data_IF_533833499929
#
_entry.id   IF_533833499929
#
_cell.length_a   1.000
_cell.length_b   1.000
_cell.length_c   1.000
_cell.angle_alpha   90.00
_cell.angle_beta   90.00
_cell.angle_gamma   90.00
#
_symmetry.space_group_name_H-M   'P 1'
#
loop_
_entity.id
_entity.type
_entity.pdbx_description
1 polymer ?
#
# COMPACT_ATOMS: atom_id res chain seq x y z
N UNK A 1 18.53 -7.74 -0.22
CA UNK A 1 19.04 -6.32 -0.29
C UNK A 1 18.39 -5.75 -1.00
N UNK A 2 17.77 -4.77 -0.95
CA UNK A 2 17.44 -3.75 -1.72
C UNK A 2 17.89 -3.43 -3.08
N UNK A 3 17.81 -3.80 -4.00
CA UNK A 3 18.88 -3.40 -4.93
C UNK A 3 18.26 -2.30 -5.68
N UNK A 4 17.29 -1.72 -5.89
CA UNK A 4 16.37 -0.58 -6.65
C UNK A 4 15.67 -0.02 -5.99
N UNK A 5 15.20 1.34 -6.46
CA UNK A 5 14.36 2.00 -5.70
C UNK A 5 13.09 1.98 -6.40
N UNK A 6 12.16 2.04 -5.59
CA UNK A 6 10.84 1.69 -6.42
C UNK A 6 10.34 3.40 -7.23
N UNK A 7 10.00 3.23 -8.20
CA UNK A 7 9.17 4.56 -8.89
C UNK A 7 8.35 5.16 -7.84
N UNK A 8 8.40 6.67 -7.75
CA UNK A 8 7.90 7.64 -7.32
C UNK A 8 9.27 7.84 -5.79
N UNK A 9 9.54 6.42 -5.31
CA UNK A 9 11.20 6.69 -4.16
C UNK A 9 11.40 7.93 -4.21
N UNK A 10 12.08 9.49 -4.17
CA UNK A 10 12.86 9.76 -4.51
C UNK A 10 14.52 9.58 -4.01
N UNK A 11 14.26 8.55 -2.59
CA UNK A 11 15.94 8.56 -1.79
C UNK A 11 15.65 6.99 -1.27
N UNK A 12 16.71 6.54 -1.18
CA UNK A 12 17.08 4.94 -0.64
C UNK A 12 16.72 5.77 1.35
N UNK A 13 17.47 6.63 1.83
CA UNK A 13 16.39 7.36 2.87
C UNK A 13 15.00 6.88 3.10
N UNK A 14 14.21 7.50 2.23
CA UNK A 14 12.51 7.82 2.49
C UNK A 14 12.16 6.39 2.29
N UNK A 15 12.92 4.81 0.99
CA UNK A 15 12.45 4.18 1.11
C UNK A 15 12.74 2.96 2.28
N UNK A 16 14.01 3.16 3.32
CA UNK A 16 14.23 2.09 4.24
C UNK A 16 13.26 2.92 5.37
N UNK A 17 12.84 4.12 5.67
CA UNK A 17 11.83 4.67 6.05
C UNK A 17 10.39 3.99 6.30
N UNK A 18 9.46 4.15 4.90
CA UNK A 18 8.78 3.65 4.23
C UNK A 18 8.55 2.02 4.80
N UNK A 19 9.88 0.58 4.46
CA UNK A 19 10.12 -0.17 4.75
C UNK A 19 10.19 -0.50 6.35
N UNK A 20 10.52 0.19 7.01
CA UNK A 20 10.64 0.24 8.58
C UNK A 20 9.19 0.32 9.23
N UNK A 21 8.38 1.30 8.43
CA UNK A 21 6.92 1.81 9.05
C UNK A 21 6.30 0.68 8.03
N UNK A 22 6.29 -0.29 7.12
CA UNK A 22 5.75 -1.48 6.86
C UNK A 22 5.81 -2.60 7.78
N UNK A 23 7.19 -3.06 7.99
CA UNK A 23 7.31 -4.06 8.75
C UNK A 23 6.72 -3.32 10.16
N UNK A 24 6.53 -2.41 11.08
CA UNK A 24 6.04 -1.92 12.41
C UNK A 24 4.36 -2.50 12.12
N UNK A 25 3.68 -2.33 11.01
CA UNK A 25 2.07 -2.94 10.56
C UNK A 25 2.16 -4.31 10.45
N UNK A 26 3.03 -5.21 10.19
CA UNK A 26 3.69 -6.47 9.69
C UNK A 26 3.55 -7.01 11.53
N UNK A 27 4.22 -6.61 12.18
CA UNK A 27 4.50 -6.45 13.58
C UNK A 27 3.45 -6.60 14.55
N UNK A 28 2.48 -5.23 13.81
CA UNK A 28 0.93 -5.36 14.49
C UNK A 28 0.02 -6.40 14.33
N UNK A 29 0.42 -7.23 13.28
CA UNK A 29 -0.28 -8.04 12.70
C UNK A 29 -1.31 -8.10 11.27
N UNK A 30 -0.51 -6.67 10.55
CA UNK A 30 -1.65 -6.56 9.31
C UNK A 30 -0.96 -7.97 8.53
N UNK A 31 -1.99 -8.26 7.67
CA UNK A 31 -1.58 -9.06 6.58
C UNK A 31 -0.71 -9.06 5.69
N UNK A 32 0.48 -10.02 5.83
CA UNK A 32 1.59 -9.70 4.47
C UNK A 32 0.46 -9.71 2.87
N UNK A 33 1.34 -8.83 2.23
CA UNK A 33 1.03 -8.93 0.39
C UNK A 33 1.32 -9.87 -0.90
N UNK A 34 2.41 -10.46 -0.12
CA UNK A 34 2.90 -11.03 -0.80
C UNK A 34 3.08 -12.41 0.09
N UNK A 35 2.69 -13.63 -0.96
CA UNK A 35 3.24 -14.99 -0.10
C UNK A 35 4.84 -15.35 -0.40
N UNK A 36 5.04 -16.28 0.99
CA UNK A 36 6.41 -16.89 1.37
C UNK A 36 6.53 -18.00 1.07
N UNK A 37 7.27 -18.93 0.90
CA UNK A 37 7.57 -20.20 0.84
C UNK A 37 7.58 -20.40 3.05
N UNK A 38 8.19 -19.26 3.15
CA UNK A 38 8.68 -19.65 5.04
C UNK A 38 8.35 -18.05 5.61
N UNK A 39 8.07 -18.52 6.94
CA UNK A 39 7.94 -17.11 7.65
C UNK A 39 9.75 -16.53 7.53
N UNK A 40 9.31 -15.38 7.11
CA UNK A 40 10.06 -14.45 6.87
C UNK A 40 9.87 -12.96 8.16
N UNK A 41 11.19 -12.70 9.03
CA UNK A 41 11.32 -11.56 9.59
C UNK A 41 10.28 -10.20 9.00
N UNK A 42 9.81 -9.85 9.49
CA UNK A 42 8.82 -9.08 9.37
C UNK A 42 9.59 -7.63 8.37
N UNK A 43 11.26 -6.86 8.77
CA UNK A 43 11.56 -6.59 8.04
C UNK A 43 12.09 -6.88 6.62
N UNK A 44 12.19 -8.20 6.87
CA UNK A 44 12.86 -9.02 4.84
C UNK A 44 11.72 -8.64 4.68
N UNK A 45 10.52 -9.11 4.76
CA UNK A 45 9.23 -9.74 4.36
C UNK A 45 8.70 -7.75 3.98
N UNK A 46 8.84 -7.09 4.41
CA UNK A 46 8.25 -5.44 3.78
C UNK A 46 9.56 -5.33 2.91
N UNK A 47 10.81 -5.45 2.77
CA UNK A 47 11.44 -4.99 1.94
C UNK A 47 11.01 -5.95 0.52
N UNK A 48 10.80 -6.94 0.62
CA UNK A 48 10.36 -7.73 -0.61
C UNK A 48 8.98 -7.41 -1.01
N UNK A 49 8.16 -7.45 -0.49
CA UNK A 49 6.81 -6.90 -0.52
C UNK A 49 7.14 -5.24 -1.74
N UNK A 50 8.39 -3.85 -1.17
CA UNK A 50 8.37 -2.87 -1.58
C UNK A 50 9.11 -4.03 -2.88
N UNK A 51 9.99 -5.03 -3.23
CA UNK A 51 10.47 -5.18 -4.28
C UNK A 51 9.58 -5.95 -5.51
N UNK A 52 8.08 -6.28 -5.15
CA UNK A 52 7.70 -6.82 -6.15
C UNK A 52 6.31 -5.65 -6.40
N UNK A 53 6.31 -4.77 -5.85
CA UNK A 53 5.63 -3.23 -5.94
C UNK A 53 4.50 -3.34 -5.60
N UNK A 54 4.08 -4.34 -4.47
CA UNK A 54 2.97 -4.60 -3.71
C UNK A 54 2.68 -3.58 -2.71
N UNK A 55 3.60 -2.74 -2.40
CA UNK A 55 2.68 -2.29 -1.20
C UNK A 55 2.96 -0.32 -2.09
N UNK A 56 1.35 0.38 -1.42
CA UNK A 56 1.15 1.51 -2.08
C UNK A 56 1.93 2.04 -1.24
N UNK A 57 2.49 3.08 -1.37
CA UNK A 57 3.23 4.43 -0.34
C UNK A 57 2.86 5.47 -0.66
N UNK A 58 2.42 5.83 -1.74
CA UNK A 58 1.84 7.26 -2.75
C UNK A 58 0.52 7.59 -1.66
N UNK A 59 -0.32 6.62 -0.80
CA UNK A 59 -1.78 6.90 -0.46
C UNK A 59 -1.44 8.06 1.03
N UNK A 60 -2.10 8.83 1.20
CA UNK A 60 -2.20 9.82 2.12
C UNK A 60 -1.44 11.18 2.04
N UNK A 61 -1.64 12.10 2.89
CA UNK A 61 -0.89 13.51 3.00
C UNK A 61 0.63 13.26 3.16
N UNK A 62 1.13 12.12 3.33
CA UNK A 62 3.03 12.19 3.52
C UNK A 62 3.21 11.61 1.96
N UNK A 63 2.74 11.06 1.21
CA UNK A 63 2.97 10.27 0.03
C UNK A 63 2.53 10.51 -1.49
N UNK A 64 1.65 11.20 -1.75
CA UNK A 64 0.65 11.10 -2.72
C UNK A 64 -0.41 11.69 -2.75
N UNK A 65 -0.82 13.10 -3.75
CA UNK A 65 -2.38 13.59 -3.26
C UNK A 65 -3.46 12.74 -3.59
N UNK A 66 -3.88 12.34 -1.97
CA UNK A 66 -5.51 12.39 -1.89
C UNK A 66 -6.05 13.78 -2.99
N UNK A 67 -6.06 13.60 -3.76
CA UNK A 67 -7.32 14.75 -4.19
C UNK A 67 -7.89 14.76 -3.19
N UNK A 68 -8.65 16.02 -2.29
CA UNK A 68 -9.20 16.21 -1.06
C UNK A 68 -10.79 15.19 -1.67
N UNK A 69 -11.44 14.63 -1.46
CA UNK A 69 -12.44 13.65 -2.16
C UNK A 69 -13.43 14.47 -2.08
N UNK A 70 -13.40 15.25 -3.80
CA UNK A 70 -14.35 15.94 -4.44
C UNK A 70 -15.86 15.43 -3.82
N UNK A 71 -16.98 16.31 -3.49
CA UNK A 71 -18.37 15.62 -3.36
C UNK A 71 -18.97 14.53 -4.88
N UNK A 72 -18.22 15.16 -5.88
CA UNK A 72 -18.40 14.41 -6.90
C UNK A 72 -17.90 12.95 -6.95
N UNK A 73 -16.40 12.72 -6.96
CA UNK A 73 -16.20 11.06 -6.27
C UNK A 73 -16.78 10.02 -5.58
N UNK A 74 -16.81 11.13 -4.29
CA UNK A 74 -18.15 10.20 -3.18
C UNK A 74 -19.28 9.96 -3.23
N UNK A 75 -19.79 10.33 -4.57
CA UNK A 75 -21.03 10.52 -5.35
C UNK A 75 -21.01 9.43 -6.68
N UNK A 76 -20.08 8.97 -7.39
CA UNK A 76 -19.70 8.27 -8.13
C UNK A 76 -19.64 6.60 -7.72
N UNK A 77 -18.50 6.93 -6.15
CA UNK A 77 -18.79 5.42 -5.73
C UNK A 77 -19.47 4.89 -4.34
N UNK A 78 -20.46 6.00 -4.34
CA UNK A 78 -21.93 5.49 -4.39
C UNK A 78 -22.86 4.84 -4.91
N UNK A 79 -22.90 5.38 -6.01
CA UNK A 79 -23.93 5.06 -7.08
C UNK A 79 -22.99 3.76 -7.65
N UNK A 80 -22.25 3.57 -7.83
CA UNK A 80 -21.68 2.51 -8.25
C UNK A 80 -21.93 1.59 -7.34
N UNK A 81 -21.71 1.46 -5.83
CA UNK A 81 -21.99 0.52 -4.73
C UNK A 81 -23.69 0.39 -4.66
N UNK A 82 -24.10 1.61 -4.92
CA UNK A 82 -25.47 1.39 -5.24
C UNK A 82 -26.48 0.77 -6.44
N UNK A 83 -25.75 0.56 -7.62
CA UNK A 83 -25.81 -0.37 -8.73
C UNK A 83 -25.62 -1.32 -8.68
N UNK A 84 -24.48 -1.81 -8.16
CA UNK A 84 -24.02 -3.07 -7.69
C UNK A 84 -24.83 -4.07 -7.08
N UNK A 85 -25.34 -3.53 -5.73
CA UNK A 85 -26.31 -3.99 -5.26
C UNK A 85 -27.44 -4.37 -5.61
N UNK A 86 -28.20 -3.54 -6.72
CA UNK A 86 -29.22 -3.48 -7.23
C UNK A 86 -29.31 -4.37 -8.39
N UNK A 87 -28.12 -5.07 -9.32
CA UNK A 87 -27.84 -6.52 -10.17
C UNK A 87 -27.73 -7.79 -9.28
N UNK A 88 -28.11 -7.57 -8.13
CA UNK A 88 -27.89 -8.68 -7.39
C UNK A 88 -29.39 -9.38 -7.22
N UNK A 89 -30.44 -8.72 -7.29
CA UNK A 89 -31.59 -9.39 -7.28
C UNK A 89 -32.26 -9.57 -8.61
#
# INVERSE_FOLDING_TARGET
MIQNIPEGVDSKFRLVLLIARRAEQLIRGARPKIKTERALKPTRLAAEEFQENEIRWDYGEEGGVLEPATEESAAEELEEEEEAVSSLD
#
